data_IF_050681597659
#
_entry.id   IF_050681597659
#
_cell.length_a   1.000
_cell.length_b   1.000
_cell.length_c   1.000
_cell.angle_alpha   90.00
_cell.angle_beta   90.00
_cell.angle_gamma   90.00
#
_symmetry.space_group_name_H-M   'P 1'
#
loop_
_entity.id
_entity.type
_entity.pdbx_description
1 polymer ?
#
# COMPACT_ATOMS: atom_id res chain seq x y z
N UNK A 1 -4.53 -10.91 15.64
CA UNK A 1 -5.57 -10.05 15.01
C UNK A 1 -3.86 -8.97 14.51
N UNK A 2 -4.62 -8.46 12.90
CA UNK A 2 -3.88 -7.96 12.16
C UNK A 2 -4.38 -6.74 11.99
N UNK A 3 -4.16 -5.40 12.17
CA UNK A 3 -4.87 -4.29 11.91
C UNK A 3 -4.11 -3.95 10.55
N UNK A 4 -4.30 -3.42 9.10
CA UNK A 4 -3.64 -2.90 7.94
C UNK A 4 -4.36 -1.47 8.14
N UNK A 5 -3.64 -0.40 7.89
CA UNK A 5 -3.53 1.19 7.95
C UNK A 5 -2.56 1.60 6.54
N UNK A 6 -4.18 2.51 5.73
CA UNK A 6 -3.06 3.17 5.09
C UNK A 6 -3.52 5.25 5.56
N UNK A 7 -3.05 5.58 4.83
CA UNK A 7 -3.85 7.22 4.88
C UNK A 7 -3.55 7.61 3.52
N UNK A 8 -4.76 8.63 4.20
CA UNK A 8 -4.78 10.17 3.49
C UNK A 8 -3.50 10.66 3.12
N UNK A 9 -3.13 11.33 2.19
CA UNK A 9 -2.22 12.03 1.37
C UNK A 9 -1.14 11.11 1.23
N UNK A 10 -0.87 9.65 0.74
CA UNK A 10 -0.11 8.88 0.95
C UNK A 10 0.90 9.40 -0.33
N UNK A 11 2.27 9.24 -0.07
CA UNK A 11 3.42 9.78 -1.50
C UNK A 11 3.28 8.53 -2.57
N UNK A 12 2.78 7.55 -2.18
CA UNK A 12 2.43 6.27 -2.75
C UNK A 12 0.83 6.35 -4.38
N UNK A 13 0.12 7.49 -3.83
CA UNK A 13 -0.63 7.95 -4.75
C UNK A 13 -0.12 9.12 -5.74
N UNK A 14 1.53 9.83 -5.61
CA UNK A 14 1.68 11.09 -5.95
C UNK A 14 2.67 10.55 -7.19
N UNK A 15 3.15 9.25 -7.67
CA UNK A 15 3.56 8.85 -8.61
C UNK A 15 3.11 7.52 -9.18
N UNK A 16 3.67 7.16 -10.15
CA UNK A 16 3.49 5.69 -10.98
C UNK A 16 5.17 4.71 -11.22
N UNK A 17 4.97 3.35 -10.76
CA UNK A 17 5.99 2.48 -10.80
C UNK A 17 6.88 3.03 -12.14
N UNK A 18 6.17 3.42 -13.36
CA UNK A 18 7.11 3.47 -14.28
C UNK A 18 7.82 4.73 -14.54
N UNK A 19 7.37 5.62 -13.35
CA UNK A 19 7.90 7.21 -13.59
C UNK A 19 9.06 7.25 -12.44
N UNK A 20 9.26 6.33 -11.61
CA UNK A 20 10.28 6.17 -10.65
C UNK A 20 10.76 5.64 -10.55
N UNK A 21 10.98 4.48 -11.31
CA UNK A 21 11.51 3.59 -11.67
C UNK A 21 12.67 4.14 -12.88
N UNK A 22 11.92 4.93 -13.93
CA UNK A 22 13.07 5.99 -14.95
C UNK A 22 13.83 6.75 -14.41
N UNK A 23 13.41 7.46 -13.72
CA UNK A 23 14.17 8.49 -12.25
C UNK A 23 15.48 7.70 -12.08
N UNK A 24 15.27 6.81 -11.04
CA UNK A 24 16.55 5.66 -10.81
C UNK A 24 17.11 5.29 -11.88
N UNK A 25 17.05 4.97 -12.95
CA UNK A 25 17.79 4.72 -13.97
C UNK A 25 18.53 5.81 -14.46
N UNK A 26 17.24 6.70 -14.90
CA UNK A 26 18.50 7.99 -14.96
C UNK A 26 19.82 8.55 -14.02
N UNK A 27 19.44 8.68 -13.39
CA UNK A 27 20.81 9.03 -11.68
C UNK A 27 21.54 8.00 -12.05
N UNK A 28 21.51 6.50 -12.00
CA UNK A 28 22.38 5.70 -11.46
C UNK A 28 22.58 4.75 -12.41
N UNK A 29 21.97 4.87 -14.08
CA UNK A 29 22.23 4.21 -14.93
C UNK A 29 21.48 2.81 -14.92
N UNK A 30 21.32 1.95 -13.66
CA UNK A 30 20.73 0.68 -14.19
C UNK A 30 19.01 1.37 -13.02
N UNK A 31 18.31 0.41 -13.69
CA UNK A 31 16.48 0.36 -13.57
C UNK A 31 16.41 -0.77 -12.75
N UNK A 32 15.87 -0.55 -11.67
CA UNK A 32 15.94 -1.73 -10.32
C UNK A 32 14.74 -2.42 -10.64
N UNK A 33 15.31 -3.77 -10.31
CA UNK A 33 13.95 -4.81 -10.57
C UNK A 33 12.82 -4.87 -9.68
N UNK A 34 13.07 -4.42 -9.11
CA UNK A 34 11.97 -4.68 -7.61
C UNK A 34 10.77 -3.81 -8.19
N UNK A 35 9.31 -3.77 -7.41
CA UNK A 35 8.47 -2.74 -7.70
C UNK A 35 8.53 -1.56 -6.83
N UNK A 36 8.33 -0.24 -7.08
CA UNK A 36 8.03 0.65 -6.10
C UNK A 36 6.25 0.13 -5.61
N UNK A 37 5.56 -0.31 -6.00
CA UNK A 37 4.44 -0.70 -5.58
C UNK A 37 3.31 0.53 -5.21
N UNK A 38 3.25 1.86 -5.92
CA UNK A 38 2.31 2.50 -6.30
C UNK A 38 0.82 2.38 -6.15
N UNK A 39 0.04 3.25 -6.04
CA UNK A 39 -1.45 2.97 -6.14
C UNK A 39 -2.19 3.77 -6.02
N UNK A 40 -3.19 4.03 -7.30
CA UNK A 40 -4.39 5.17 -7.50
C UNK A 40 -5.17 5.08 -6.35
N UNK A 41 -5.39 4.52 -5.44
CA UNK A 41 -6.79 4.74 -4.69
C UNK A 41 -6.88 4.11 -2.94
N UNK A 42 -6.88 4.58 -2.54
CA UNK A 42 -6.85 4.06 -0.81
C UNK A 42 -7.60 2.61 -0.24
N UNK A 43 -8.67 2.84 -0.50
CA UNK A 43 -9.58 1.64 -0.22
C UNK A 43 -9.54 0.60 -0.81
N UNK A 44 -9.30 0.87 -2.27
CA UNK A 44 -8.74 -0.53 -3.22
C UNK A 44 -7.51 -1.36 -2.60
N UNK A 45 -6.46 -0.32 -2.62
CA UNK A 45 -5.55 -0.76 -1.65
C UNK A 45 -5.28 -1.80 -0.86
N UNK A 46 -6.30 -1.10 0.30
CA UNK A 46 -6.61 -1.50 1.58
C UNK A 46 -7.06 -2.83 1.20
N UNK A 47 -8.10 -3.20 0.47
CA UNK A 47 -8.54 -4.59 0.01
C UNK A 47 -7.82 -5.38 -0.85
N UNK A 48 -7.42 -5.06 -1.31
CA UNK A 48 -6.04 -5.64 -2.29
C UNK A 48 -5.19 -6.20 -1.27
N UNK A 49 -4.57 -5.38 -0.26
CA UNK A 49 -3.71 -5.83 0.81
C UNK A 49 -3.77 -6.76 1.52
N UNK A 50 -5.22 -6.98 1.93
CA UNK A 50 -5.51 -7.29 3.31
C UNK A 50 -6.02 -9.10 2.16
N UNK A 51 -6.43 -8.80 1.05
CA UNK A 51 -6.53 -9.84 0.22
C UNK A 51 -5.15 -11.15 -0.06
N UNK A 52 -3.69 -10.55 0.03
CA UNK A 52 -2.85 -10.72 0.19
C UNK A 52 -2.48 -11.19 1.15
N UNK A 53 -2.78 -10.48 2.55
CA UNK A 53 -2.56 -11.57 3.96
C UNK A 53 -3.49 -12.54 4.03
N UNK A 54 -4.20 -12.30 3.42
CA UNK A 54 -5.22 -13.51 3.39
C UNK A 54 -4.56 -14.92 2.62
N UNK A 55 -4.30 -14.73 1.36
CA UNK A 55 -3.55 -15.81 0.95
C UNK A 55 -2.43 -15.94 0.80
N UNK A 56 -1.64 -15.39 1.85
CA UNK A 56 -0.26 -15.47 2.16
C UNK A 56 -0.36 -17.20 2.92
N UNK A 57 0.10 -18.08 2.42
CA UNK A 57 0.16 -19.23 3.24
C UNK A 57 1.53 -19.39 4.33
N UNK A 58 2.35 -18.21 4.55
CA UNK A 58 2.89 -17.77 5.80
C UNK A 58 2.35 -17.07 6.69
N UNK A 59 1.58 -16.15 6.43
CA UNK A 59 0.55 -16.06 7.89
C UNK A 59 -0.01 -16.90 8.58
N UNK A 60 0.22 -17.45 9.62
CA UNK A 60 -0.45 -18.62 10.37
C UNK A 60 -1.42 -18.16 11.35
N UNK A 61 -1.89 -17.04 11.67
CA UNK A 61 -2.95 -16.36 12.20
C UNK A 61 -4.11 -15.48 11.75
N UNK A 62 -5.09 -15.89 10.91
CA UNK A 62 -5.91 -14.52 10.05
C UNK A 62 -7.56 -14.43 10.49
N UNK A 63 -7.95 -14.76 11.91
CA UNK A 63 -9.34 -14.58 12.15
C UNK A 63 -9.40 -13.50 12.55
N UNK A 64 -8.30 -12.66 12.42
CA UNK A 64 -9.39 -11.09 12.83
C UNK A 64 -8.35 -9.83 11.75
N UNK A 65 -8.40 -9.90 10.50
CA UNK A 65 -7.65 -8.97 9.64
C UNK A 65 -8.80 -7.80 9.60
N UNK A 66 -8.79 -6.38 9.69
CA UNK A 66 -9.22 -5.62 9.52
C UNK A 66 -8.43 -3.98 8.51
N UNK A 67 -8.93 -3.53 8.20
CA UNK A 67 -8.05 -2.48 7.14
C UNK A 67 -8.87 -1.23 7.65
N UNK A 68 -7.88 -0.10 8.14
CA UNK A 68 -8.20 1.57 8.00
C UNK A 68 -7.69 2.30 6.90
N UNK A 69 -8.13 3.24 7.02
CA UNK A 69 -7.43 4.62 6.33
C UNK A 69 -7.57 5.56 7.45
N UNK A 70 -6.10 6.03 7.73
CA UNK A 70 -6.08 6.98 8.67
C UNK A 70 -5.94 8.39 7.88
N UNK A 71 -6.82 9.19 8.43
CA UNK A 71 -6.62 10.65 8.15
C UNK A 71 -6.01 11.70 8.55
N UNK A 72 -5.14 11.82 8.05
CA UNK A 72 -3.95 12.93 8.43
C UNK A 72 -3.94 14.64 8.62
N UNK A 73 -5.15 14.74 8.17
CA UNK A 73 -5.58 16.14 8.77
C UNK A 73 -6.52 16.11 10.37
N UNK A 74 -7.27 15.15 10.39
CA UNK A 74 -8.19 14.54 11.64
C UNK A 74 -7.92 14.21 12.48
N UNK A 75 -7.19 13.46 12.26
CA UNK A 75 -6.60 11.91 13.00
C UNK A 75 -7.79 10.93 13.64
N UNK A 76 -8.29 10.95 12.32
CA UNK A 76 -9.55 9.38 12.76
C UNK A 76 -9.02 8.04 12.08
N UNK A 77 -9.65 7.01 12.43
CA UNK A 77 -9.38 5.93 11.67
C UNK A 77 -10.60 5.85 11.13
N UNK A 78 -10.91 5.44 9.63
CA UNK A 78 -11.85 4.61 8.56
C UNK A 78 -11.70 3.48 8.45
N UNK A 79 -12.40 2.75 8.74
CA UNK A 79 -12.96 1.14 8.36
C UNK A 79 -13.04 1.07 7.42
N UNK A 80 -12.08 0.64 6.43
CA UNK A 80 -12.18 0.14 4.93
C UNK A 80 -13.35 -1.14 5.12
N UNK A 81 -14.77 -0.95 4.72
CA UNK A 81 -15.48 -2.32 4.74
C UNK A 81 -15.14 -2.79 3.08
#
# INVERSE_FOLDING_TARGET
EIILIHHTDCGMLTFTDDEFKSSIQDETGIKPEWAAESFTDLEIDVRQSIARIKQSPFIPKKDNIRGFIFDVATGELNEVR
#
